data_IF_490726478534
#
_entry.id   IF_490726478534
#
_cell.length_a   1.000
_cell.length_b   1.000
_cell.length_c   1.000
_cell.angle_alpha   90.00
_cell.angle_beta   90.00
_cell.angle_gamma   90.00
#
_symmetry.space_group_name_H-M   'P 1'
#
loop_
_entity.id
_entity.type
_entity.pdbx_description
1 polymer ?
#
# COMPACT_ATOMS: atom_id res chain seq x y z
N UNK A 1 2.18 15.14 -21.51
CA UNK A 1 0.50 14.37 -21.08
C UNK A 1 1.07 13.77 -20.23
N UNK A 2 0.04 13.66 -19.15
CA UNK A 2 -0.31 12.86 -18.11
C UNK A 2 -0.95 11.59 -18.65
N UNK A 3 -0.07 10.83 -18.81
CA UNK A 3 -1.30 9.48 -19.23
C UNK A 3 -1.13 8.67 -17.90
N UNK A 4 -2.28 8.60 -17.11
CA UNK A 4 -3.23 8.16 -16.33
C UNK A 4 -3.25 6.44 -16.56
N UNK A 5 -2.41 5.92 -17.12
CA UNK A 5 -2.64 5.11 -17.76
C UNK A 5 -3.45 3.64 -16.83
N UNK A 6 -4.78 3.35 -16.91
CA UNK A 6 -5.56 2.63 -16.38
C UNK A 6 -5.17 1.09 -16.77
N UNK A 7 -3.71 1.04 -15.57
CA UNK A 7 -3.20 -0.58 -15.58
C UNK A 7 -3.69 -0.61 -14.57
N UNK A 8 -4.19 -2.32 -14.26
CA UNK A 8 -4.70 -2.91 -13.36
C UNK A 8 -3.53 -3.63 -12.71
N UNK A 9 -2.71 -2.27 -11.79
CA UNK A 9 -1.68 -2.27 -11.17
C UNK A 9 -2.31 -2.57 -9.42
N UNK A 10 -3.53 -2.43 -9.39
CA UNK A 10 -3.84 -2.96 -8.15
C UNK A 10 -3.16 -4.06 -7.57
N UNK A 11 -2.94 -3.81 -5.79
CA UNK A 11 -1.77 -5.07 -5.15
C UNK A 11 -3.12 -5.22 -4.53
N UNK A 12 -4.36 -4.90 -4.69
CA UNK A 12 -5.73 -4.56 -3.62
C UNK A 12 -6.61 -4.29 -4.18
N UNK A 13 -7.65 -5.20 -4.09
CA UNK A 13 -9.12 -5.04 -4.68
C UNK A 13 -9.85 -3.96 -4.85
N UNK A 14 -9.34 -3.18 -3.48
CA UNK A 14 -10.07 -1.68 -3.07
C UNK A 14 -8.77 -0.72 -4.30
N UNK A 15 -8.56 -1.14 -4.59
CA UNK A 15 -7.10 0.10 -5.17
C UNK A 15 -6.48 0.70 -4.51
N UNK A 16 -6.19 0.69 -3.03
CA UNK A 16 -5.71 1.53 -2.24
C UNK A 16 -4.24 1.47 -1.84
N UNK A 17 -3.91 0.11 -2.39
CA UNK A 17 -2.34 -0.42 -2.84
C UNK A 17 -1.96 -0.48 -4.14
N UNK A 18 -0.96 0.17 -4.63
CA UNK A 18 -0.92 -0.11 -6.35
C UNK A 18 0.61 -0.40 -6.49
N UNK A 19 0.93 -0.95 -7.63
CA UNK A 19 2.30 -0.83 -8.15
C UNK A 19 2.65 0.76 -9.18
N UNK A 20 3.58 1.10 -8.81
CA UNK A 20 4.32 2.21 -9.49
C UNK A 20 4.98 1.84 -10.68
N UNK A 21 5.73 2.76 -11.36
CA UNK A 21 6.42 2.14 -12.89
C UNK A 21 7.75 1.94 -12.72
N UNK A 22 7.77 1.84 -11.52
CA UNK A 22 8.72 1.05 -10.60
C UNK A 22 8.43 -0.65 -10.11
N UNK A 23 7.49 -1.04 -10.05
CA UNK A 23 7.32 -1.97 -9.54
C UNK A 23 7.19 -2.42 -8.17
N UNK A 24 7.14 -1.19 -7.58
CA UNK A 24 7.01 -1.14 -6.00
C UNK A 24 5.85 -0.82 -5.61
N UNK A 25 5.10 -1.26 -4.56
CA UNK A 25 3.86 -0.88 -4.09
C UNK A 25 3.90 0.06 -3.14
N UNK A 26 3.22 0.91 -3.23
CA UNK A 26 2.87 2.09 -3.01
C UNK A 26 1.62 2.52 -2.77
N UNK A 27 0.76 3.40 -1.45
CA UNK A 27 -0.26 3.71 -1.09
C UNK A 27 -1.06 4.56 -2.67
N UNK A 28 -2.51 4.61 -2.72
CA UNK A 28 -3.21 5.39 -3.60
C UNK A 28 -3.71 6.05 -3.36
N UNK A 29 -3.60 6.14 -1.73
CA UNK A 29 -4.91 7.37 -1.34
C UNK A 29 -4.27 7.93 0.08
N UNK A 30 -4.58 8.71 0.41
CA UNK A 30 -4.69 9.89 2.06
C UNK A 30 -3.09 10.59 1.43
N UNK A 31 -2.49 11.03 2.70
CA UNK A 31 -1.27 11.82 2.60
C UNK A 31 -0.35 10.91 2.08
N UNK A 32 0.20 9.91 1.98
CA UNK A 32 0.83 8.93 1.76
C UNK A 32 0.31 8.55 -0.01
N UNK A 33 -0.47 8.85 -0.44
CA UNK A 33 -0.48 8.61 -1.57
C UNK A 33 0.89 8.71 -2.78
N UNK A 34 1.43 7.74 -3.09
CA UNK A 34 2.53 7.51 -4.40
C UNK A 34 3.66 7.33 -3.63
N UNK A 35 3.39 7.00 -1.71
CA UNK A 35 4.98 6.37 -1.11
C UNK A 35 4.44 5.59 -1.16
N UNK A 36 5.95 4.87 -1.06
CA UNK A 36 6.22 3.42 -0.75
C UNK A 36 5.70 2.77 0.31
N UNK A 37 4.94 1.68 0.32
CA UNK A 37 4.24 1.22 1.72
C UNK A 37 5.37 0.43 2.37
N UNK A 38 6.51 -0.31 2.21
CA UNK A 38 7.17 -0.65 3.44
C UNK A 38 7.46 0.52 4.20
N UNK A 39 8.46 1.96 3.53
CA UNK A 39 8.76 2.82 3.95
C UNK A 39 8.10 3.90 4.97
N UNK A 40 6.34 3.46 4.48
CA UNK A 40 5.37 4.25 5.35
C UNK A 40 5.03 3.56 6.64
N UNK A 41 5.09 1.72 6.58
CA UNK A 41 5.25 0.93 7.66
C UNK A 41 5.97 0.97 8.64
N UNK A 42 7.93 1.43 8.40
CA UNK A 42 8.98 1.49 8.70
C UNK A 42 8.74 2.45 9.75
N UNK A 43 8.24 3.71 8.82
CA UNK A 43 8.94 4.98 9.40
C UNK A 43 7.56 5.43 10.05
N UNK A 44 6.34 5.12 10.21
CA UNK A 44 4.94 5.37 11.21
C UNK A 44 4.37 4.16 11.75
N UNK A 45 5.03 3.32 12.21
CA UNK A 45 3.89 2.53 12.85
C UNK A 45 2.82 1.73 13.24
N UNK A 46 2.57 3.25 13.45
CA UNK A 46 1.13 3.37 14.10
C UNK A 46 0.51 3.94 13.18
N UNK A 47 0.91 4.14 11.50
CA UNK A 47 -0.20 3.93 10.35
C UNK A 47 -0.72 2.96 10.35
N UNK A 48 0.20 1.34 10.29
CA UNK A 48 -0.24 -0.04 10.33
C UNK A 48 -1.24 0.00 11.57
N UNK A 49 -1.17 0.43 12.33
CA UNK A 49 -2.50 0.03 13.62
C UNK A 49 -3.90 1.02 13.39
N UNK A 50 -3.82 1.85 12.48
CA UNK A 50 -4.87 2.84 11.80
C UNK A 50 -5.65 2.21 10.98
N UNK A 51 -5.27 1.49 9.66
CA UNK A 51 -5.41 0.78 8.79
C UNK A 51 -5.52 -0.57 8.97
N UNK A 52 -5.48 -1.16 9.89
CA UNK A 52 -5.62 -2.30 11.17
C UNK A 52 -7.50 -2.38 11.81
N UNK A 53 -7.12 -1.31 12.36
CA UNK A 53 -8.78 -0.71 12.94
C UNK A 53 -9.88 -0.02 12.17
N UNK A 54 -9.15 0.50 11.05
CA UNK A 54 -9.95 1.49 10.53
C UNK A 54 -10.96 0.43 9.32
N UNK A 55 -11.99 1.31 9.03
CA UNK A 55 -12.77 0.50 7.89
C UNK A 55 -12.12 0.49 6.72
N UNK A 56 -11.27 -0.87 6.32
CA UNK A 56 -10.46 -1.31 5.48
C UNK A 56 -10.91 -2.65 4.61
N UNK A 57 -11.10 -2.63 3.28
CA UNK A 57 -11.61 -4.23 3.20
C UNK A 57 -10.44 -5.16 3.13
N UNK A 58 -10.60 -6.47 3.97
CA UNK A 58 -9.88 -7.28 4.60
C UNK A 58 -9.13 -7.82 3.70
N UNK A 59 -8.98 -7.52 2.76
CA UNK A 59 -8.03 -7.96 1.10
C UNK A 59 -7.04 -6.88 1.12
N UNK A 60 -6.99 -5.44 1.81
CA UNK A 60 -6.08 -4.51 1.72
C UNK A 60 -5.57 -4.53 3.12
N UNK A 61 -6.25 -5.34 4.03
CA UNK A 61 -5.35 -5.15 5.58
C UNK A 61 -4.45 -6.56 5.28
N UNK A 62 -4.78 -7.70 4.97
CA UNK A 62 -4.00 -8.76 4.09
C UNK A 62 -3.01 -8.50 3.27
N UNK A 63 -2.99 -7.75 2.46
CA UNK A 63 -1.90 -7.47 1.67
C UNK A 63 -0.70 -6.39 2.78
N UNK A 64 -1.30 -5.48 3.14
CA UNK A 64 -0.73 -4.76 4.23
C UNK A 64 0.13 -5.54 4.81
N UNK A 65 -0.57 -6.67 5.78
CA UNK A 65 0.04 -6.96 6.83
C UNK A 65 1.46 -8.09 5.61
N UNK A 66 1.05 -8.49 4.75
CA UNK A 66 2.07 -9.13 3.62
C UNK A 66 3.66 -8.74 3.37
N UNK A 67 3.00 -7.49 2.82
CA UNK A 67 4.02 -6.40 2.60
C UNK A 67 5.13 -6.12 4.14
N UNK A 68 3.96 -5.89 4.80
CA UNK A 68 5.13 -5.70 6.69
C UNK A 68 5.90 -6.99 6.83
N UNK A 69 5.18 -8.48 6.81
CA UNK A 69 6.11 -9.77 6.92
C UNK A 69 7.11 -10.27 5.86
N UNK A 70 7.19 -9.34 4.96
CA UNK A 70 8.32 -9.69 3.83
C UNK A 70 9.63 -8.99 4.21
N UNK A 71 9.37 -8.10 4.96
CA UNK A 71 10.42 -6.63 5.14
C UNK A 71 11.10 -7.06 6.28
N UNK A 72 10.15 -8.06 7.54
CA UNK A 72 11.04 -8.76 8.61
C UNK A 72 11.59 -9.81 8.54
N UNK A 73 11.47 -10.54 6.97
CA UNK A 73 12.31 -11.73 6.59
C UNK A 73 13.24 -11.61 5.84
N UNK A 74 13.38 -10.43 5.79
CA UNK A 74 14.61 -9.47 4.60
C UNK A 74 15.64 -9.53 5.52
#
# INVERSE_FOLDING_TARGET
SKEYSSFNNNVDFAGRIIYNDQGVEVFNFGKHKGKPVVEVLAKEPSYYSWMMDGDFPLNTKQVLTQIRLREFKG
#
